data_IF_529176656908
#
_entry.id   IF_529176656908
#
_cell.length_a   1.000
_cell.length_b   1.000
_cell.length_c   1.000
_cell.angle_alpha   90.00
_cell.angle_beta   90.00
_cell.angle_gamma   90.00
#
_symmetry.space_group_name_H-M   'P 1'
#
loop_
_entity.id
_entity.type
_entity.pdbx_description
1 polymer ?
#
# COMPACT_ATOMS: atom_id res chain seq x y z
N UNK A 1 19.96 33.93 -17.86
CA UNK A 1 19.91 34.98 -16.91
C UNK A 1 20.02 36.45 -17.78
N UNK A 2 19.31 37.63 -16.65
CA UNK A 2 19.01 38.99 -17.58
C UNK A 2 20.03 39.77 -16.46
N UNK A 3 20.38 40.77 -17.16
CA UNK A 3 21.04 41.76 -16.69
C UNK A 3 20.39 43.22 -15.97
N UNK A 4 20.25 43.45 -14.90
CA UNK A 4 19.90 45.03 -14.60
C UNK A 4 19.81 45.31 -12.74
N UNK A 5 19.35 45.79 -12.36
CA UNK A 5 19.75 45.69 -10.55
C UNK A 5 18.88 44.65 -9.99
N UNK A 6 19.85 44.22 -8.89
CA UNK A 6 19.91 42.87 -8.40
C UNK A 6 18.94 43.00 -7.40
N UNK A 7 17.91 42.08 -7.17
CA UNK A 7 16.82 41.49 -5.93
C UNK A 7 17.20 40.84 -5.46
N UNK A 8 16.34 40.24 -4.30
CA UNK A 8 16.43 38.58 -3.69
C UNK A 8 16.19 37.85 -4.80
N UNK A 9 17.13 36.95 -4.77
CA UNK A 9 17.02 35.61 -5.75
C UNK A 9 16.47 35.01 -5.31
N UNK A 10 15.31 33.93 -6.04
CA UNK A 10 14.94 32.93 -5.71
C UNK A 10 16.04 31.53 -5.73
N UNK A 11 15.97 30.54 -4.97
CA UNK A 11 16.33 29.56 -5.06
C UNK A 11 15.76 28.32 -4.75
N UNK A 12 16.33 27.20 -5.34
CA UNK A 12 15.25 25.48 -4.97
C UNK A 12 14.99 25.40 -3.21
N UNK A 13 15.98 26.11 -2.38
CA UNK A 13 16.28 26.28 -0.87
C UNK A 13 15.22 27.27 -0.31
N UNK A 14 15.52 28.36 -1.49
CA UNK A 14 14.63 29.64 -0.34
C UNK A 14 13.29 30.13 -2.12
N UNK A 15 12.45 29.19 -2.10
CA UNK A 15 11.85 29.86 -2.99
C UNK A 15 10.93 31.32 -3.37
N UNK A 16 11.14 32.01 -1.84
CA UNK A 16 10.77 33.40 -1.95
C UNK A 16 11.54 34.30 -1.86
N UNK A 17 13.04 33.80 -2.22
CA UNK A 17 14.56 34.28 -1.87
C UNK A 17 14.74 35.38 -0.62
N UNK A 18 13.64 35.26 0.14
CA UNK A 18 13.40 35.95 1.60
C UNK A 18 14.98 35.80 2.34
N UNK A 19 15.40 34.51 2.73
CA UNK A 19 16.12 34.29 4.04
C UNK A 19 17.39 34.33 3.49
N UNK A 20 18.18 34.08 1.69
CA UNK A 20 19.00 34.40 1.11
C UNK A 20 19.48 35.68 1.18
N UNK A 21 19.07 37.09 1.11
CA UNK A 21 18.76 38.58 0.80
C UNK A 21 20.00 38.49 1.47
N UNK A 22 21.15 39.19 0.42
CA UNK A 22 22.53 39.91 1.44
C UNK A 22 22.36 41.14 0.94
N UNK A 23 22.09 42.13 1.39
CA UNK A 23 22.10 43.34 1.93
C UNK A 23 22.92 44.18 0.78
N UNK A 24 24.36 43.87 0.47
CA UNK A 24 25.11 44.25 -0.31
C UNK A 24 24.68 43.71 -1.95
N UNK A 25 23.76 43.07 -2.45
CA UNK A 25 23.43 43.21 -3.64
C UNK A 25 21.96 43.82 -3.97
N UNK A 26 21.30 44.29 -2.91
CA UNK A 26 20.27 45.22 -3.18
C UNK A 26 20.38 46.35 -3.54
N UNK A 27 19.98 46.94 -4.81
CA UNK A 27 20.24 48.05 -5.84
C UNK A 27 21.68 48.45 -6.48
N UNK A 28 21.92 47.24 -6.04
CA UNK A 28 23.59 47.38 -7.41
C UNK A 28 23.49 46.69 -8.70
N UNK A 29 24.09 47.07 -9.61
CA UNK A 29 23.92 45.91 -11.25
C UNK A 29 24.61 44.44 -10.92
N UNK A 30 23.24 43.20 -11.64
CA UNK A 30 23.82 42.47 -11.59
C UNK A 30 23.05 41.59 -12.15
N UNK A 31 23.43 40.50 -12.62
CA UNK A 31 22.44 38.92 -13.47
C UNK A 31 21.56 38.70 -12.36
N UNK A 32 20.27 38.28 -12.95
CA UNK A 32 19.01 37.69 -12.16
C UNK A 32 18.25 36.92 -12.97
N UNK A 33 17.88 35.50 -12.26
CA UNK A 33 16.95 34.65 -13.38
C UNK A 33 15.49 35.34 -13.70
N UNK A 34 15.35 35.08 -14.57
CA UNK A 34 13.88 35.42 -15.22
C UNK A 34 13.04 34.88 -14.31
N UNK A 35 11.79 35.36 -14.35
CA UNK A 35 10.07 34.60 -14.00
C UNK A 35 10.64 33.45 -14.44
N UNK A 36 10.09 32.56 -13.33
CA UNK A 36 9.78 31.22 -13.53
C UNK A 36 10.85 30.04 -13.35
N UNK A 37 12.31 31.12 -12.90
CA UNK A 37 13.24 30.02 -13.12
C UNK A 37 13.97 30.51 -11.77
N UNK A 38 15.03 29.46 -11.02
CA UNK A 38 15.54 29.78 -9.77
C UNK A 38 16.97 29.19 -10.20
N UNK A 39 17.81 30.37 -9.27
CA UNK A 39 19.44 30.46 -9.28
C UNK A 39 20.13 28.93 -8.68
N UNK A 40 20.68 28.25 -9.26
CA UNK A 40 21.66 27.10 -9.15
C UNK A 40 23.04 27.99 -9.26
N UNK A 41 23.50 28.42 -8.40
CA UNK A 41 25.07 28.37 -8.58
C UNK A 41 25.34 29.76 -9.24
N UNK A 42 25.96 29.65 -10.75
CA UNK A 42 25.73 30.77 -11.74
C UNK A 42 24.44 30.48 -13.14
N UNK A 43 23.84 29.58 -12.45
CA UNK A 43 22.55 29.23 -13.96
C UNK A 43 21.51 29.53 -13.50
N UNK A 44 20.67 29.20 -14.12
CA UNK A 44 19.46 29.92 -13.80
C UNK A 44 18.43 28.42 -14.61
N UNK A 45 17.71 27.62 -13.48
CA UNK A 45 17.29 26.08 -14.62
C UNK A 45 15.49 26.86 -13.64
N UNK A 46 14.73 25.89 -14.59
CA UNK A 46 13.70 25.75 -13.84
C UNK A 46 13.11 25.47 -12.87
N UNK A 47 12.02 26.43 -12.47
CA UNK A 47 11.41 26.14 -11.18
C UNK A 47 10.67 24.39 -11.00
N UNK A 48 10.71 24.00 -11.91
CA UNK A 48 9.92 22.45 -11.98
C UNK A 48 11.17 21.59 -11.77
N UNK A 49 12.30 21.83 -12.13
CA UNK A 49 13.19 21.16 -11.93
C UNK A 49 13.93 20.90 -10.60
N UNK A 50 13.85 22.01 -9.75
CA UNK A 50 13.72 22.02 -8.16
C UNK A 50 13.47 21.07 -7.01
N UNK A 51 12.08 20.99 -8.03
CA UNK A 51 11.59 20.03 -6.90
C UNK A 51 10.74 20.52 -5.53
N UNK A 52 10.04 20.15 -5.13
CA UNK A 52 9.56 20.96 -3.78
C UNK A 52 10.56 21.23 -2.94
N UNK A 53 10.20 22.40 -2.00
CA UNK A 53 10.99 23.10 -0.45
C UNK A 53 9.21 22.48 0.45
N UNK A 54 10.19 21.35 1.26
CA UNK A 54 9.52 21.09 2.76
C UNK A 54 10.03 22.19 3.79
N UNK A 55 9.69 23.24 3.86
CA UNK A 55 9.90 24.68 5.50
C UNK A 55 10.29 23.61 6.39
N UNK A 56 9.56 22.54 7.05
CA UNK A 56 9.68 22.17 8.42
C UNK A 56 11.27 21.35 8.24
N UNK A 57 11.94 20.72 7.73
CA UNK A 57 12.82 20.05 7.77
C UNK A 57 14.18 20.78 6.29
N UNK A 58 13.47 21.76 5.89
CA UNK A 58 14.78 22.65 5.02
C UNK A 58 14.82 21.58 3.99
N UNK A 59 14.02 20.76 3.35
CA UNK A 59 14.28 19.88 2.30
C UNK A 59 13.89 20.44 0.78
N UNK A 60 14.28 19.66 0.26
CA UNK A 60 13.99 19.80 -1.38
C UNK A 60 13.30 18.42 -1.83
N UNK A 61 12.13 17.77 -2.13
CA UNK A 61 11.56 16.52 -2.33
C UNK A 61 11.55 16.78 -3.59
N UNK A 62 11.98 15.43 -4.41
CA UNK A 62 12.22 15.40 -5.98
C UNK A 62 10.57 15.36 -6.57
N UNK A 63 10.33 15.81 -7.70
CA UNK A 63 9.06 15.91 -8.09
C UNK A 63 8.17 14.12 -8.33
N UNK A 64 7.48 13.64 -8.01
CA UNK A 64 7.10 12.55 -7.70
C UNK A 64 7.55 11.47 -6.50
N UNK A 65 8.04 11.94 -5.58
CA UNK A 65 8.09 11.79 -4.47
C UNK A 65 7.68 12.52 -3.46
N UNK A 66 7.18 11.63 -1.54
CA UNK A 66 6.38 12.05 -0.85
C UNK A 66 7.35 11.91 0.42
N UNK A 67 6.71 12.99 1.15
CA UNK A 67 7.40 13.12 2.34
C UNK A 67 6.58 13.14 3.81
N UNK A 68 6.45 12.58 4.88
CA UNK A 68 5.97 12.14 6.11
C UNK A 68 6.62 13.08 6.90
N UNK A 69 6.02 13.99 8.20
CA UNK A 69 6.53 14.70 9.42
C UNK A 69 6.70 13.37 10.14
N UNK A 70 7.69 13.88 11.15
CA UNK A 70 8.72 13.28 12.09
C UNK A 70 7.01 12.54 13.52
N UNK A 71 6.00 13.15 13.03
CA UNK A 71 5.14 12.73 14.29
C UNK A 71 3.75 12.35 13.14
N UNK A 72 3.85 11.63 12.31
CA UNK A 72 3.03 11.03 11.10
C UNK A 72 1.27 11.72 10.81
N UNK A 73 1.32 13.40 11.67
CA UNK A 73 0.39 13.96 11.51
C UNK A 73 0.21 14.32 9.96
N UNK A 74 1.39 14.46 8.77
CA UNK A 74 1.07 15.30 7.77
C UNK A 74 1.91 14.16 6.40
N UNK A 75 1.19 13.84 5.69
CA UNK A 75 1.82 13.08 4.76
C UNK A 75 1.98 14.11 3.04
N UNK A 76 3.22 14.61 2.65
CA UNK A 76 2.91 15.45 1.43
C UNK A 76 3.59 14.93 0.43
N UNK A 77 3.02 15.34 -1.24
CA UNK A 77 3.17 14.68 -2.69
C UNK A 77 3.32 16.10 -2.64
N UNK A 78 4.87 15.89 -3.67
CA UNK A 78 5.41 16.57 -4.80
C UNK A 78 5.11 16.25 -6.20
N UNK A 79 4.99 17.56 -7.36
CA UNK A 79 4.37 17.03 -8.19
C UNK A 79 4.72 18.48 -8.76
N UNK A 80 5.67 18.80 -10.06
CA UNK A 80 6.23 19.81 -10.54
C UNK A 80 6.31 21.16 -10.07
N UNK A 81 7.43 21.12 -8.77
CA UNK A 81 7.66 21.74 -7.67
C UNK A 81 6.11 22.28 -7.08
N UNK A 82 4.83 21.48 -6.95
CA UNK A 82 3.95 22.20 -6.16
C UNK A 82 3.70 20.78 -4.82
N UNK A 83 4.14 21.46 -3.78
CA UNK A 83 4.04 20.85 -2.45
C UNK A 83 2.34 20.97 -2.00
N UNK A 84 1.88 19.32 -2.25
CA UNK A 84 0.44 18.76 -1.75
C UNK A 84 0.70 18.44 -0.49
N UNK A 85 -0.06 18.64 0.82
CA UNK A 85 0.15 17.93 2.04
C UNK A 85 -0.89 17.82 2.68
N UNK A 86 -1.54 16.72 2.82
CA UNK A 86 -2.58 16.39 3.47
C UNK A 86 -2.28 15.57 5.41
N UNK A 87 -3.82 15.70 5.94
CA UNK A 87 -3.57 15.20 7.46
C UNK A 87 -3.56 13.67 7.52
N UNK A 88 -2.21 13.00 8.12
CA UNK A 88 -2.18 11.77 7.70
C UNK A 88 -2.48 11.23 9.20
N UNK A 89 -2.92 10.09 9.04
CA UNK A 89 -3.09 9.53 10.89
C UNK A 89 -3.19 8.12 10.43
N UNK A 90 -1.76 7.28 11.44
CA UNK A 90 -1.76 5.72 11.60
C UNK A 90 -2.57 4.87 11.98
N UNK A 91 -3.02 3.84 11.54
CA UNK A 91 -3.91 2.86 12.49
C UNK A 91 -3.67 2.97 13.41
N UNK A 92 -4.72 2.47 14.64
CA UNK A 92 -4.42 2.31 15.89
C UNK A 92 -3.63 1.06 16.51
N UNK A 93 -3.73 0.51 15.51
CA UNK A 93 -2.90 -0.95 14.84
C UNK A 93 -1.49 -0.54 14.09
N UNK A 94 -1.14 0.30 14.22
CA UNK A 94 0.16 0.91 13.61
C UNK A 94 0.93 1.58 14.06
N UNK A 95 1.77 1.84 13.57
CA UNK A 95 3.52 2.63 14.20
C UNK A 95 4.33 3.57 13.46
N UNK A 96 3.90 5.17 13.50
CA UNK A 96 4.71 5.96 12.40
C UNK A 96 6.14 5.87 13.04
N UNK A 97 7.18 5.43 12.28
CA UNK A 97 8.24 4.34 12.49
C UNK A 97 9.07 4.87 11.05
N UNK A 98 10.10 4.59 10.89
CA UNK A 98 11.16 4.36 9.62
C UNK A 98 12.30 2.98 9.32
N UNK A 99 11.59 2.86 8.45
CA UNK A 99 12.19 1.27 7.85
C UNK A 99 12.87 1.69 6.54
N UNK A 100 13.71 1.21 6.05
CA UNK A 100 14.91 1.92 5.52
C UNK A 100 14.53 3.01 4.52
N UNK A 101 14.38 3.77 5.40
CA UNK A 101 14.94 5.40 5.18
C UNK A 101 13.47 5.86 4.47
N UNK A 102 12.30 5.01 4.62
CA UNK A 102 10.66 5.60 4.59
C UNK A 102 10.45 5.62 5.86
N UNK A 103 9.89 7.05 6.01
CA UNK A 103 8.90 7.15 7.53
C UNK A 103 7.56 6.96 6.40
N UNK A 104 6.91 6.24 7.38
CA UNK A 104 5.74 6.26 7.11
C UNK A 104 4.89 5.56 8.50
N UNK A 105 3.34 4.83 8.45
CA UNK A 105 3.11 4.76 9.44
C UNK A 105 3.39 2.89 8.72
N UNK A 106 3.05 2.03 9.96
CA UNK A 106 3.64 0.63 9.38
C UNK A 106 2.44 -0.02 10.57
N UNK A 107 1.92 -1.22 9.95
CA UNK A 107 1.00 -2.26 10.62
C UNK A 107 2.21 -2.93 11.55
N UNK A 108 1.35 -2.91 12.79
CA UNK A 108 1.95 -3.33 13.84
C UNK A 108 2.01 -5.21 13.75
N UNK A 109 2.69 -6.12 14.52
CA UNK A 109 2.79 -7.74 14.28
C UNK A 109 1.31 -7.90 14.57
N UNK A 110 1.19 -9.63 13.15
CA UNK A 110 -0.79 -9.46 13.35
C UNK A 110 -1.19 -8.63 12.30
N UNK A 111 -0.68 -7.69 11.93
CA UNK A 111 -1.84 -6.76 10.87
C UNK A 111 -1.04 -6.54 9.76
N UNK A 112 -1.30 -6.40 8.68
CA UNK A 112 -0.97 -6.13 7.16
C UNK A 112 -2.23 -5.06 6.89
N UNK A 113 -1.56 -3.81 5.93
CA UNK A 113 -1.86 -2.94 5.02
C UNK A 113 -1.15 -1.82 4.83
N UNK A 114 -1.84 -0.56 4.07
CA UNK A 114 -0.62 0.58 4.06
C UNK A 114 -0.64 1.80 5.20
N UNK A 115 -0.81 1.34 6.59
CA UNK A 115 -0.43 1.62 8.03
C UNK A 115 -1.20 2.72 8.23
N UNK A 116 -2.63 3.18 7.52
CA UNK A 116 -3.48 4.01 7.90
C UNK A 116 -4.80 2.71 7.84
N UNK A 117 -4.88 1.87 7.25
CA UNK A 117 -5.92 0.44 7.08
C UNK A 117 -5.01 -0.75 7.46
N UNK A 118 -5.07 -1.13 8.80
CA UNK A 118 -4.22 -2.34 9.37
C UNK A 118 -5.32 -3.29 9.76
N UNK A 119 -5.40 -4.14 8.99
CA UNK A 119 -6.27 -5.53 9.04
C UNK A 119 -5.78 -7.00 9.21
N UNK A 120 -5.87 -8.28 10.19
CA UNK A 120 -5.69 -9.06 10.75
C UNK A 120 -5.09 -10.13 9.43
N UNK A 121 -3.88 -10.92 9.66
CA UNK A 121 -3.34 -11.10 8.55
C UNK A 121 -3.94 -12.89 8.24
N UNK A 122 -4.46 -13.36 9.70
CA UNK A 122 -5.05 -14.65 9.20
C UNK A 122 -6.05 -14.97 10.68
N UNK A 123 -6.53 -15.75 11.04
CA UNK A 123 -7.47 -16.15 12.02
C UNK A 123 -6.60 -16.19 13.70
N UNK A 124 -5.52 -16.82 12.75
CA UNK A 124 -4.60 -16.90 14.51
C UNK A 124 -4.20 -15.87 14.85
N UNK A 125 -3.70 -14.21 14.24
CA UNK A 125 -3.41 -13.19 14.88
C UNK A 125 -4.88 -12.40 15.28
N UNK A 126 -6.10 -13.07 14.65
CA UNK A 126 -7.11 -12.59 15.68
C UNK A 126 -7.14 -13.31 16.93
N UNK A 127 -6.93 -14.50 17.13
CA UNK A 127 -6.54 -15.44 18.38
C UNK A 127 -6.17 -14.89 19.26
N UNK A 128 -4.75 -14.18 18.55
CA UNK A 128 -3.49 -13.76 19.57
C UNK A 128 -3.98 -12.85 19.89
N UNK A 129 -4.77 -11.46 19.16
CA UNK A 129 -5.40 -10.49 19.57
C UNK A 129 -6.22 -10.67 20.54
N UNK A 130 -6.93 -11.86 21.22
CA UNK A 130 -8.03 -12.21 22.65
C UNK A 130 -9.10 -12.86 22.02
N UNK A 131 -9.48 -12.75 20.66
CA UNK A 131 -11.02 -13.08 19.96
C UNK A 131 -10.89 -14.60 20.33
N UNK A 132 -12.33 -14.95 21.14
CA UNK A 132 -12.43 -16.25 21.47
C UNK A 132 -13.34 -16.69 20.74
N UNK A 133 -14.60 -16.30 20.04
CA UNK A 133 -15.58 -16.10 19.82
C UNK A 133 -15.65 -16.88 18.09
N UNK A 134 -16.43 -17.93 17.52
CA UNK A 134 -16.17 -18.61 16.41
C UNK A 134 -16.97 -17.10 15.35
N UNK A 135 -16.57 -16.80 13.89
CA UNK A 135 -17.33 -16.11 13.50
C UNK A 135 -16.46 -15.60 12.16
N UNK A 136 -17.03 -14.47 11.76
CA UNK A 136 -16.64 -14.27 10.07
C UNK A 136 -15.87 -12.67 10.61
N UNK A 137 -14.62 -12.88 10.28
CA UNK A 137 -13.48 -11.70 10.12
C UNK A 137 -12.95 -11.49 9.31
N UNK A 138 -12.76 -10.07 8.80
CA UNK A 138 -12.09 -9.29 7.92
C UNK A 138 -10.52 -9.79 8.17
N UNK A 139 -10.22 -10.54 7.15
CA UNK A 139 -8.35 -10.74 7.02
C UNK A 139 -7.70 -9.63 5.63
N UNK A 140 -6.50 -9.62 5.87
CA UNK A 140 -5.43 -9.14 4.80
C UNK A 140 -4.25 -10.13 4.46
N UNK A 141 -3.99 -11.19 3.95
CA UNK A 141 -3.22 -12.02 4.09
C UNK A 141 -2.01 -11.27 3.58
N UNK A 142 -0.48 -11.09 4.26
CA UNK A 142 0.63 -10.86 3.94
C UNK A 142 1.05 -10.84 2.38
N UNK A 143 1.11 -9.85 1.48
CA UNK A 143 1.70 -9.51 0.36
C UNK A 143 0.29 -10.03 -0.49
N UNK A 144 -1.28 -9.84 0.11
CA UNK A 144 -2.05 -9.80 -1.02
C UNK A 144 -2.32 -8.62 -1.61
N UNK A 145 -2.48 -8.53 -2.89
CA UNK A 145 -2.58 -7.43 -4.26
C UNK A 145 -4.08 -6.74 -3.93
N UNK A 146 -4.62 -7.49 -3.59
CA UNK A 146 -5.97 -7.34 -3.78
C UNK A 146 -6.69 -7.00 -1.93
N UNK A 147 -8.26 -6.47 -2.00
CA UNK A 147 -9.12 -6.07 -0.87
C UNK A 147 -8.82 -7.18 -0.10
N UNK A 148 -8.87 -6.55 1.40
CA UNK A 148 -9.42 -7.74 2.54
C UNK A 148 -10.74 -8.53 2.53
N UNK A 149 -10.84 -9.73 2.90
CA UNK A 149 -11.77 -10.02 2.28
C UNK A 149 -12.66 -10.96 4.16
N UNK A 150 -13.61 -11.25 3.96
CA UNK A 150 -14.35 -12.04 4.76
C UNK A 150 -13.98 -13.73 4.76
N UNK A 151 -13.94 -14.36 6.07
CA UNK A 151 -13.27 -15.86 6.68
C UNK A 151 -14.25 -15.70 7.60
N UNK A 152 -14.85 -17.21 8.01
CA UNK A 152 -15.04 -17.78 9.12
C UNK A 152 -13.91 -18.57 9.72
N UNK A 153 -13.96 -17.45 11.10
CA UNK A 153 -12.61 -17.99 12.21
C UNK A 153 -13.61 -19.48 13.21
N UNK A 154 -12.51 -20.40 13.31
CA UNK A 154 -12.89 -21.01 14.56
C UNK A 154 -11.90 -20.65 15.84
N UNK A 155 -12.49 -20.31 16.78
CA UNK A 155 -11.66 -20.37 17.90
C UNK A 155 -11.43 -21.12 18.92
N UNK A 156 -12.26 -22.54 19.00
CA UNK A 156 -12.09 -23.64 19.38
C UNK A 156 -10.60 -24.26 19.54
N UNK A 157 -10.12 -25.62 20.62
CA UNK A 157 -9.45 -26.04 20.73
C UNK A 157 -7.99 -25.25 20.45
N UNK A 158 -7.62 -24.05 20.82
CA UNK A 158 -6.61 -23.28 20.94
C UNK A 158 -6.85 -22.63 19.60
N UNK A 159 -7.81 -22.54 18.48
CA UNK A 159 -8.06 -21.03 18.23
C UNK A 159 -7.18 -20.84 16.47
N UNK A 160 -7.26 -20.21 15.72
CA UNK A 160 -7.10 -19.79 14.67
C UNK A 160 -6.94 -20.42 13.62
N UNK A 161 -8.05 -21.28 13.02
CA UNK A 161 -8.77 -22.12 11.98
C UNK A 161 -9.26 -20.87 11.41
N UNK A 162 -8.99 -20.77 10.21
CA UNK A 162 -9.37 -20.06 8.94
C UNK A 162 -10.12 -21.49 7.83
N UNK A 163 -11.42 -21.10 8.18
CA UNK A 163 -12.90 -21.53 6.97
C UNK A 163 -12.82 -20.79 6.16
N UNK A 164 -12.67 -21.60 4.86
CA UNK A 164 -12.67 -20.55 3.50
C UNK A 164 -14.43 -21.05 3.13
N UNK A 165 -15.70 -19.81 3.06
CA UNK A 165 -17.04 -20.55 2.76
C UNK A 165 -16.82 -19.67 1.39
N UNK A 166 -16.71 -20.96 0.58
CA UNK A 166 -17.10 -20.23 -1.07
C UNK A 166 -18.42 -20.23 -1.08
N UNK A 167 -18.57 -18.61 -1.49
CA UNK A 167 -19.92 -18.41 -1.79
C UNK A 167 -20.19 -18.90 -2.80
N UNK A 168 -20.82 -19.85 -3.41
CA UNK A 168 -20.99 -19.93 -4.59
C UNK A 168 -22.50 -19.07 -4.44
N UNK A 169 -22.44 -18.63 -5.41
CA UNK A 169 -23.58 -17.34 -5.84
C UNK A 169 -24.37 -17.77 -6.95
N UNK A 170 -24.70 -18.67 -6.77
CA UNK A 170 -26.42 -18.83 -7.22
C UNK A 170 -27.30 -18.19 -7.83
N UNK A 171 -27.07 -17.09 -8.51
CA UNK A 171 -28.59 -16.41 -9.54
C UNK A 171 -29.51 -17.50 -9.51
N UNK A 172 -30.22 -17.87 -8.59
CA UNK A 172 -31.23 -18.03 -8.72
C UNK A 172 -32.20 -19.08 -7.40
N UNK A 173 -32.81 -18.07 -6.53
CA UNK A 173 -34.02 -18.38 -5.47
C UNK A 173 -33.26 -20.05 -4.59
N UNK A 174 -33.11 -19.19 -3.18
CA UNK A 174 -33.31 -20.13 -2.33
C UNK A 174 -31.89 -20.84 -1.28
N UNK A 175 -31.30 -19.85 -0.95
CA UNK A 175 -29.79 -20.19 0.05
C UNK A 175 -29.80 -21.39 0.63
N UNK A 176 -29.54 -22.10 0.56
CA UNK A 176 -29.23 -23.39 1.27
C UNK A 176 -27.48 -23.96 1.80
N UNK A 177 -27.66 -23.36 3.06
CA UNK A 177 -26.20 -23.31 3.60
C UNK A 177 -25.66 -24.91 3.19
N UNK A 178 -24.93 -24.84 2.61
CA UNK A 178 -24.23 -26.44 2.22
C UNK A 178 -22.62 -26.61 3.24
N UNK A 179 -23.17 -26.82 4.53
CA UNK A 179 -21.47 -27.16 5.13
C UNK A 179 -20.76 -27.87 4.16
N UNK A 180 -19.49 -27.56 3.74
CA UNK A 180 -18.79 -28.46 2.62
C UNK A 180 -17.10 -28.00 3.73
N UNK A 181 -16.60 -29.19 4.58
CA UNK A 181 -15.19 -29.62 4.31
C UNK A 181 -14.34 -28.39 5.14
N UNK A 182 -14.39 -28.96 6.30
CA UNK A 182 -13.39 -28.75 7.22
C UNK A 182 -11.59 -29.06 6.88
N UNK A 183 -11.28 -28.10 6.28
CA UNK A 183 -9.58 -28.70 6.11
C UNK A 183 -8.75 -27.70 6.86
N UNK A 184 -8.00 -28.25 7.89
CA UNK A 184 -6.49 -27.94 8.25
C UNK A 184 -5.64 -27.54 7.52
N UNK A 185 -5.31 -26.69 6.95
CA UNK A 185 -3.98 -26.33 6.18
C UNK A 185 -2.82 -26.64 7.15
N UNK A 186 -2.66 -27.70 7.08
CA UNK A 186 -1.02 -28.63 7.74
C UNK A 186 -0.52 -28.83 6.25
N UNK A 187 0.84 -28.47 6.05
CA UNK A 187 1.66 -28.38 4.98
C UNK A 187 1.80 -29.77 4.28
N UNK A 188 1.74 -30.74 3.55
CA UNK A 188 1.14 -32.10 3.37
C UNK A 188 0.55 -31.88 1.78
N UNK A 189 1.28 -32.60 0.90
CA UNK A 189 0.35 -32.18 -0.54
C UNK A 189 -0.69 -33.91 -0.56
N UNK A 190 -1.86 -32.88 -0.85
CA UNK A 190 -3.20 -33.98 -1.16
C UNK A 190 -3.65 -34.27 -2.43
N UNK A 191 -4.21 -34.47 -3.37
CA UNK A 191 -5.13 -34.59 -4.32
C UNK A 191 -6.43 -34.46 -4.23
N UNK A 192 -6.83 -33.77 -4.50
CA UNK A 192 -8.46 -33.44 -4.13
C UNK A 192 -8.84 -33.94 -5.84
N UNK A 193 -10.29 -35.22 -5.41
CA UNK A 193 -11.18 -35.15 -6.62
C UNK A 193 -12.75 -34.95 -6.13
N UNK A 194 -13.18 -34.21 -6.98
CA UNK A 194 -14.65 -33.35 -7.67
C UNK A 194 -15.74 -33.62 -8.61
N UNK A 195 -16.23 -34.51 -7.97
CA UNK A 195 -17.63 -34.59 -9.41
C UNK A 195 -18.55 -33.45 -9.99
N UNK A 196 -18.06 -32.72 -11.24
CA UNK A 196 -18.81 -31.63 -11.52
C UNK A 196 -19.58 -32.14 -12.65
N UNK A 197 -21.13 -32.19 -12.88
CA UNK A 197 -21.84 -32.80 -13.83
C UNK A 197 -21.32 -34.20 -14.39
N UNK A 198 -21.29 -34.61 -13.64
CA UNK A 198 -20.92 -36.47 -13.84
C UNK A 198 -19.33 -36.62 -14.36
N UNK A 199 -18.44 -35.75 -14.02
CA UNK A 199 -17.33 -35.77 -14.48
C UNK A 199 -16.25 -35.82 -13.37
N UNK A 200 -15.57 -36.59 -13.20
CA UNK A 200 -14.47 -36.53 -12.05
C UNK A 200 -13.52 -35.78 -12.59
N UNK A 201 -13.03 -35.25 -11.34
CA UNK A 201 -11.70 -33.58 -12.26
C UNK A 201 -11.19 -34.30 -10.62
N UNK A 202 -9.62 -34.80 -10.88
CA UNK A 202 -8.62 -35.23 -10.66
C UNK A 202 -7.82 -33.99 -9.81
N UNK A 203 -7.88 -32.94 -8.58
CA UNK A 203 -6.56 -31.98 -8.65
C UNK A 203 -5.36 -32.92 -8.07
N UNK A 204 -4.10 -32.98 -8.63
CA UNK A 204 -3.33 -33.12 -7.88
C UNK A 204 -1.65 -32.09 -7.63
N UNK A 205 -1.53 -31.68 -6.66
CA UNK A 205 -0.30 -30.62 -6.53
C UNK A 205 0.45 -31.73 -6.02
N UNK A 206 1.45 -31.74 -7.57
CA UNK A 206 3.10 -31.52 -7.72
C UNK A 206 3.99 -31.16 -7.38
N UNK A 207 4.73 -30.05 -5.95
CA UNK A 207 5.96 -29.86 -5.99
C UNK A 207 5.57 -28.46 -6.84
N UNK A 208 4.62 -27.11 -6.26
CA UNK A 208 4.61 -25.93 -6.74
C UNK A 208 4.22 -25.23 -8.14
N UNK A 209 3.68 -26.05 -9.27
CA UNK A 209 3.52 -25.52 -10.09
C UNK A 209 1.98 -26.19 -10.39
N UNK A 210 0.79 -25.75 -10.61
CA UNK A 210 -1.01 -26.24 -11.18
C UNK A 210 -0.91 -26.09 -12.65
N UNK A 211 -0.65 -27.66 -12.96
CA UNK A 211 -0.71 -27.41 -14.37
C UNK A 211 -2.20 -27.77 -14.66
N UNK A 212 -3.10 -27.11 -15.23
CA UNK A 212 -4.33 -27.42 -15.42
C UNK A 212 -3.99 -28.09 -16.83
N UNK A 213 -4.32 -29.47 -17.39
CA UNK A 213 -4.71 -29.69 -18.08
C UNK A 213 -6.25 -30.73 -18.46
N UNK A 214 -6.56 -29.45 -19.82
CA UNK A 214 -7.82 -29.67 -20.09
C UNK A 214 -7.60 -29.83 -21.82
N UNK A 215 -8.13 -30.94 -22.11
CA UNK A 215 -8.52 -31.10 -23.90
C UNK A 215 -9.97 -30.55 -23.93
N UNK A 216 -10.30 -30.11 -24.97
CA UNK A 216 -11.31 -28.68 -25.35
C UNK A 216 -12.78 -29.49 -25.29
N UNK A 217 -13.72 -28.70 -25.05
CA UNK A 217 -14.74 -28.48 -25.41
C UNK A 217 -15.74 -27.00 -24.59
N UNK A 218 -15.36 -26.08 -25.65
CA UNK A 218 -16.04 -24.80 -25.34
C UNK A 218 -17.48 -24.09 -24.56
N UNK A 219 -16.66 -23.04 -23.82
CA UNK A 219 -17.90 -21.89 -22.88
C UNK A 219 -17.64 -21.81 -21.69
N UNK A 220 -16.55 -20.98 -21.24
CA UNK A 220 -16.46 -19.78 -20.33
C UNK A 220 -17.25 -20.23 -19.02
N UNK A 221 -16.48 -19.73 -18.32
CA UNK A 221 -16.54 -19.08 -16.82
C UNK A 221 -15.84 -19.39 -15.98
N UNK A 222 -14.32 -18.84 -15.94
CA UNK A 222 -13.60 -19.42 -15.20
C UNK A 222 -13.34 -18.96 -13.41
N UNK A 223 -14.45 -19.98 -12.79
CA UNK A 223 -13.68 -19.58 -11.36
C UNK A 223 -12.41 -19.83 -10.39
N UNK A 224 -11.79 -18.65 -10.06
CA UNK A 224 -10.83 -18.62 -9.52
C UNK A 224 -10.93 -19.00 -8.11
N UNK A 225 -10.19 -20.96 -8.26
CA UNK A 225 -9.81 -21.27 -6.69
C UNK A 225 -8.83 -20.50 -6.44
N UNK A 226 -8.69 -19.89 -5.39
CA UNK A 226 -7.20 -19.25 -4.63
C UNK A 226 -6.36 -19.93 -3.45
N UNK A 227 -5.67 -21.23 -3.60
CA UNK A 227 -4.69 -21.70 -2.30
C UNK A 227 -4.44 -20.96 -1.85
N UNK A 228 -4.51 -20.45 -0.31
CA UNK A 228 -3.71 -19.11 0.43
C UNK A 228 -2.52 -20.93 1.09
N UNK A 229 -0.90 -20.67 0.86
CA UNK A 229 -0.43 -21.65 2.02
C UNK A 229 0.51 -20.74 2.07
N UNK A 230 1.02 -20.87 3.70
CA UNK A 230 1.82 -20.07 4.26
C UNK A 230 3.26 -19.98 3.75
#
# INVERSE_FOLDING_TARGET
>A
MIYGTCTCQATCEDPDGKSGCKSDCLGSEGCTCPPGFFMQGSDCISAIECGCFVAEVILILPSGQTYVNDDCTQHCSCNNNQLICEDYVCNTNAVCDVRNGVRQCYCNEGYEGDGENCQYRDCQDVYDAGHRQDGVYTIMPTGWPGLPFDVHCKMENGGGWTVIISLLAEENSSARMTETMTHAVTSTAHSYTEAVGGTMITLALIAGVLTIAQMPNTAADASQSVLITT
#
